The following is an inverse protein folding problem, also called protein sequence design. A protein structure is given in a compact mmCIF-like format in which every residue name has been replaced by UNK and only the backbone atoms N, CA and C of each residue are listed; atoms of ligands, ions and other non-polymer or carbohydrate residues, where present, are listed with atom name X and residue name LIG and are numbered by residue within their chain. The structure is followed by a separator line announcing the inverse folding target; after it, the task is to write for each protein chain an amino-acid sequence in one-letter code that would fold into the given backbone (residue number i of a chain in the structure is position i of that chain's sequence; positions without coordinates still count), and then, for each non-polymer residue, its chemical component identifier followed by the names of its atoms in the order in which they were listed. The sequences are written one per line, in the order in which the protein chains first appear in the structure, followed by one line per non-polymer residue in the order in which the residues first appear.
data_IF_838645739353
#
_entry.id   IF_838645739353
#
_cell.length_a   1.000
_cell.length_b   1.000
_cell.length_c   1.000
_cell.angle_alpha   90.00
_cell.angle_beta   90.00
_cell.angle_gamma   90.00
#
_symmetry.space_group_name_H-M   'P 1'
#
loop_
_entity.id
_entity.type
_entity.pdbx_description
1 polymer ?
#
# COMPACT_ATOMS: atom_id res chain seq x y z
N UNK A 1 51.90 -68.97 -4.62
CA UNK A 1 52.28 -67.28 -4.61
C UNK A 1 50.80 -66.66 -4.92
N UNK A 2 49.93 -66.37 -4.09
CA UNK A 2 48.57 -65.59 -4.94
C UNK A 2 49.04 -64.15 -3.92
N UNK A 3 48.92 -63.56 -4.45
CA UNK A 3 49.05 -61.53 -4.11
C UNK A 3 47.85 -61.64 -4.09
N UNK A 4 46.96 -61.14 -3.36
CA UNK A 4 45.54 -60.90 -3.05
C UNK A 4 45.63 -59.09 -2.93
N UNK A 5 44.96 -58.20 -3.86
CA UNK A 5 45.00 -57.06 -4.24
C UNK A 5 43.28 -56.94 -3.02
N UNK A 6 43.91 -55.86 -1.95
CA UNK A 6 42.28 -55.78 -1.26
C UNK A 6 42.33 -53.89 -2.06
N UNK A 7 41.13 -53.47 -2.82
CA UNK A 7 40.66 -52.37 -3.27
C UNK A 7 40.16 -51.22 -2.10
N UNK A 8 40.80 -50.64 -1.48
CA UNK A 8 39.69 -49.92 -0.49
C UNK A 8 39.09 -48.71 -1.23
N UNK A 9 37.49 -49.33 -1.31
CA UNK A 9 36.44 -47.83 -1.78
C UNK A 9 36.31 -46.97 -0.29
N UNK A 10 37.04 -45.85 -0.70
CA UNK A 10 36.39 -44.54 -0.10
C UNK A 10 35.39 -44.12 -0.53
N UNK A 11 34.18 -44.02 0.16
CA UNK A 11 33.22 -44.03 0.18
C UNK A 11 32.84 -41.77 0.75
N UNK A 12 32.98 -41.43 -0.08
CA UNK A 12 32.40 -40.38 -0.05
C UNK A 12 31.53 -39.82 0.15
N UNK A 13 31.44 -39.60 1.58
CA UNK A 13 29.73 -39.50 2.34
C UNK A 13 29.50 -37.35 1.43
N UNK A 14 29.15 -37.22 0.94
CA UNK A 14 28.74 -36.07 0.86
C UNK A 14 27.63 -35.68 1.95
N UNK A 15 27.89 -34.62 2.36
CA UNK A 15 27.15 -34.04 2.92
C UNK A 15 25.93 -32.74 2.49
N UNK A 16 24.82 -33.46 2.08
CA UNK A 16 24.25 -32.21 1.43
C UNK A 16 23.53 -31.38 2.54
N UNK A 17 24.34 -30.55 2.82
CA UNK A 17 23.76 -29.63 3.86
C UNK A 17 22.45 -29.08 3.11
N UNK A 18 21.48 -29.51 3.78
CA UNK A 18 19.82 -29.55 3.34
C UNK A 18 19.56 -28.31 4.35
N UNK A 19 19.49 -27.35 3.25
CA UNK A 19 18.95 -25.67 4.11
C UNK A 19 18.00 -25.69 4.62
N UNK A 20 18.13 -25.18 5.91
CA UNK A 20 16.95 -25.52 6.56
C UNK A 20 15.59 -24.59 6.06
N UNK A 21 14.32 -25.25 5.88
CA UNK A 21 13.08 -24.85 5.33
C UNK A 21 12.68 -23.41 5.68
N UNK A 22 12.58 -22.45 4.84
CA UNK A 22 11.61 -21.26 5.65
C UNK A 22 10.55 -21.29 6.11
N UNK A 23 9.98 -21.42 7.54
CA UNK A 23 8.57 -21.68 8.17
C UNK A 23 7.99 -21.00 8.48
N UNK A 24 8.02 -19.17 8.12
CA UNK A 24 7.35 -18.47 8.42
C UNK A 24 6.16 -18.27 6.74
N UNK A 25 5.42 -17.45 7.42
CA UNK A 25 3.84 -17.36 6.48
C UNK A 25 4.54 -16.58 5.02
N UNK A 26 3.62 -16.74 3.87
CA UNK A 26 4.29 -16.74 2.53
C UNK A 26 2.96 -16.01 2.01
N UNK A 27 3.20 -14.82 0.93
CA UNK A 27 2.57 -14.03 0.52
C UNK A 27 1.75 -14.78 -0.28
N UNK A 28 0.02 -14.60 -0.63
CA UNK A 28 -0.85 -14.63 -1.56
C UNK A 28 -0.06 -14.07 -2.56
N UNK A 29 -0.57 -15.06 -4.39
CA UNK A 29 -0.23 -14.83 -5.67
C UNK A 29 -1.34 -13.32 -5.56
N UNK A 30 -2.07 -12.87 -5.11
CA UNK A 30 -2.70 -11.59 -4.61
C UNK A 30 -1.88 -10.29 -4.12
N UNK A 31 -1.50 -10.78 -3.09
CA UNK A 31 -0.78 -9.87 -2.36
C UNK A 31 0.36 -9.44 -2.82
N UNK A 32 1.30 -10.69 -3.71
CA UNK A 32 2.58 -10.04 -4.42
C UNK A 32 1.91 -9.12 -5.25
N UNK A 33 1.22 -9.27 -6.12
CA UNK A 33 0.57 -8.74 -7.35
C UNK A 33 -0.13 -7.28 -6.54
N UNK A 34 -0.66 -7.27 -5.56
CA UNK A 34 -0.64 -6.05 -4.71
C UNK A 34 0.65 -5.03 -4.23
N UNK A 35 1.19 -5.87 -3.99
CA UNK A 35 2.83 -5.11 -3.22
C UNK A 35 3.88 -4.69 -4.87
N UNK A 36 3.56 -5.28 -5.65
CA UNK A 36 4.06 -5.44 -7.24
C UNK A 36 3.55 -3.79 -7.76
N UNK A 37 2.58 -3.51 -7.00
CA UNK A 37 1.73 -1.65 -7.67
C UNK A 37 2.89 -0.59 -7.55
N UNK A 38 3.11 -0.96 -5.94
CA UNK A 38 4.21 0.35 -4.97
C UNK A 38 3.24 1.45 -4.68
N UNK A 39 2.60 1.99 -5.80
CA UNK A 39 1.76 3.37 -5.65
C UNK A 39 0.24 2.75 -6.05
N UNK A 40 -0.62 3.68 -5.43
CA UNK A 40 -2.41 3.42 -5.59
C UNK A 40 -2.32 5.06 -5.09
N UNK A 41 -3.15 5.39 -5.72
CA UNK A 41 -3.92 7.00 -5.33
C UNK A 41 -5.59 6.82 -4.48
N UNK A 42 -5.48 7.34 -3.48
CA UNK A 42 -6.71 7.48 -2.70
C UNK A 42 -7.64 8.73 -3.23
N UNK A 43 -8.94 8.31 -3.35
CA UNK A 43 -9.93 9.55 -3.93
C UNK A 43 -11.27 9.98 -2.29
N UNK A 44 -10.37 11.00 -1.93
CA UNK A 44 -11.49 11.17 -0.74
C UNK A 44 -12.52 11.86 -1.41
N UNK A 45 -13.76 11.76 -1.74
CA UNK A 45 -14.82 12.93 -2.52
C UNK A 45 -16.01 12.03 -1.70
N UNK A 46 -16.80 13.77 -1.65
CA UNK A 46 -18.35 12.99 -0.89
C UNK A 46 -18.68 14.58 -0.49
N UNK A 47 -20.13 14.82 0.29
CA UNK A 47 -20.50 15.52 1.08
C UNK A 47 -19.68 16.88 1.48
N UNK A 48 -18.39 16.19 2.83
CA UNK A 48 -17.01 16.75 2.68
C UNK A 48 -16.42 17.50 1.96
N UNK A 49 -16.30 17.12 0.77
CA UNK A 49 -15.72 18.33 -0.34
C UNK A 49 -16.71 19.54 0.18
N UNK A 50 -18.10 19.56 -0.05
CA UNK A 50 -18.39 20.80 0.11
C UNK A 50 -18.71 21.28 1.46
N UNK A 51 -18.26 20.68 2.30
CA UNK A 51 -19.08 21.40 3.83
C UNK A 51 -17.87 21.44 3.95
N UNK A 52 -16.29 21.25 3.94
CA UNK A 52 -14.98 21.64 3.99
C UNK A 52 -14.79 20.78 5.55
N UNK A 53 -15.21 19.61 6.11
CA UNK A 53 -15.37 19.01 6.86
C UNK A 53 -14.52 17.67 6.88
N UNK A 54 -13.98 17.19 7.45
CA UNK A 54 -13.12 15.84 7.67
C UNK A 54 -13.99 14.82 8.03
N UNK A 55 -14.51 15.00 9.00
CA UNK A 55 -16.13 13.59 9.50
C UNK A 55 -17.54 14.73 8.99
N UNK A 56 -18.38 14.18 8.19
CA UNK A 56 -19.67 14.49 7.96
C UNK A 56 -20.20 14.02 9.66
N UNK A 57 -21.46 14.83 9.71
CA UNK A 57 -22.48 14.32 10.73
C UNK A 57 -23.65 13.43 10.35
N UNK A 58 -23.40 13.19 9.56
CA UNK A 58 -24.58 11.89 8.87
C UNK A 58 -26.38 12.71 8.58
N UNK A 59 -26.32 13.72 9.18
CA UNK A 59 -27.04 14.51 8.80
C UNK A 59 -27.78 16.35 7.36
N UNK A 60 -26.29 15.91 6.88
CA UNK A 60 -26.32 16.54 5.08
C UNK A 60 -26.94 16.10 4.66
N UNK A 61 -27.56 17.21 4.26
CA UNK A 61 -28.96 16.86 2.93
C UNK A 61 -28.40 16.52 1.58
N UNK A 62 -28.82 15.63 0.80
CA UNK A 62 -28.40 15.47 -0.25
C UNK A 62 -28.07 15.96 -1.64
N UNK A 63 -28.64 16.93 -1.42
CA UNK A 63 -28.38 18.28 -2.56
C UNK A 63 -27.32 18.88 -2.27
N UNK A 64 -26.28 18.74 -1.22
CA UNK A 64 -25.17 18.82 -0.57
C UNK A 64 -24.23 18.71 -1.76
N UNK A 65 -24.46 17.47 -2.51
CA UNK A 65 -23.40 16.84 -3.29
C UNK A 65 -24.13 17.25 -4.70
N UNK A 66 -23.65 18.42 -5.32
CA UNK A 66 -23.77 18.57 -6.39
C UNK A 66 -22.19 18.85 -7.66
N UNK A 67 -21.35 17.92 -7.69
CA UNK A 67 -20.51 18.46 -8.11
C UNK A 67 -20.45 19.33 -9.94
N UNK A 68 -20.35 20.20 -10.27
CA UNK A 68 -20.68 20.77 -11.14
C UNK A 68 -20.06 20.69 -13.03
N UNK A 69 -18.75 19.31 -12.73
CA UNK A 69 -18.15 18.99 -13.85
C UNK A 69 -17.50 17.69 -13.38
N UNK A 70 -18.21 16.83 -13.24
CA UNK A 70 -17.34 15.67 -12.56
C UNK A 70 -17.10 15.16 -13.89
N UNK A 71 -15.68 14.93 -13.80
CA UNK A 71 -14.61 13.76 -14.64
C UNK A 71 -13.70 12.70 -14.09
N UNK A 72 -14.14 11.79 -13.63
CA UNK A 72 -13.71 10.47 -13.43
C UNK A 72 -12.36 10.14 -13.98
N UNK A 73 -12.70 10.63 -15.71
CA UNK A 73 -10.92 10.02 -16.92
C UNK A 73 -10.53 10.94 -16.32
N UNK A 74 -10.52 11.87 -15.88
CA UNK A 74 -9.63 13.18 -15.73
C UNK A 74 -8.84 12.63 -14.65
N UNK A 75 -9.26 11.79 -13.58
CA UNK A 75 -8.80 11.35 -12.25
C UNK A 75 -7.82 10.34 -12.58
N UNK A 76 -8.13 9.37 -13.37
CA UNK A 76 -7.60 8.26 -13.52
C UNK A 76 -6.43 8.70 -14.22
N UNK A 77 -6.38 9.47 -15.64
CA UNK A 77 -5.37 9.83 -16.83
C UNK A 77 -4.45 10.78 -15.95
N UNK A 78 -5.02 11.47 -14.64
CA UNK A 78 -3.78 12.17 -13.98
C UNK A 78 -3.27 10.78 -12.78
N UNK A 79 -4.26 9.99 -12.48
CA UNK A 79 -3.51 8.76 -11.99
C UNK A 79 -2.24 8.09 -12.45
N UNK A 80 -2.55 7.36 -13.49
CA UNK A 80 -2.07 6.72 -14.43
C UNK A 80 -0.43 8.18 -14.94
N UNK A 81 -0.97 9.19 -15.48
CA UNK A 81 0.61 9.89 -15.65
C UNK A 81 1.38 9.97 -14.58
N UNK A 82 0.84 10.14 -13.42
CA UNK A 82 1.83 10.24 -12.21
C UNK A 82 2.76 8.29 -11.60
N UNK A 83 1.87 7.65 -12.35
CA UNK A 83 2.51 6.31 -12.28
C UNK A 83 1.73 5.38 -10.93
N UNK A 84 0.46 5.99 -10.30
CA UNK A 84 0.12 5.05 -10.09
C UNK A 84 -0.46 3.81 -10.65
N UNK A 85 -1.05 2.79 -10.00
CA UNK A 85 -1.66 1.64 -10.92
C UNK A 85 -3.02 1.31 -10.38
N UNK A 86 -3.41 2.10 -9.31
CA UNK A 86 -5.10 1.84 -9.02
C UNK A 86 -5.57 2.53 -8.24
N UNK A 87 -6.82 2.81 -8.31
CA UNK A 87 -7.37 3.98 -7.56
C UNK A 87 -8.53 3.52 -6.45
N UNK A 88 -8.38 3.68 -5.28
CA UNK A 88 -9.37 3.71 -4.11
C UNK A 88 -10.20 4.62 -4.03
N UNK A 89 -11.58 4.84 -4.17
CA UNK A 89 -12.51 6.08 -3.94
C UNK A 89 -13.15 5.90 -2.41
N UNK A 90 -13.65 6.74 -1.74
CA UNK A 90 -14.13 6.63 -0.23
C UNK A 90 -15.96 6.47 -1.20
N UNK A 91 -16.01 5.39 -1.14
CA UNK A 91 -17.74 5.17 -2.11
C UNK A 91 -18.77 5.38 -0.63
N UNK A 92 -18.22 4.99 0.19
CA UNK A 92 -19.04 5.59 1.78
C UNK A 92 -18.16 6.03 2.71
N UNK A 93 -18.20 6.98 2.88
CA UNK A 93 -17.47 7.81 4.13
C UNK A 93 -18.21 7.71 5.28
N UNK A 94 -17.96 7.95 6.24
CA UNK A 94 -18.49 7.96 8.18
C UNK A 94 -20.24 8.89 7.82
N UNK A 95 -20.23 9.46 7.35
CA UNK A 95 -21.86 10.38 7.33
C UNK A 95 -22.58 9.56 7.04
N UNK A 96 -22.02 8.46 6.30
CA UNK A 96 -22.99 7.23 5.57
C UNK A 96 -23.50 7.91 4.28
N UNK A 97 -23.25 8.86 2.78
CA UNK A 97 -23.57 8.89 1.71
C UNK A 97 -23.04 7.97 1.25
N UNK A 98 -23.93 7.85 0.07
CA UNK A 98 -23.33 6.34 -0.74
C UNK A 98 -23.06 7.64 -1.99
N UNK A 99 -21.53 7.56 -2.65
CA UNK A 99 -21.78 7.92 -3.94
C UNK A 99 -22.28 6.80 -5.24
N UNK A 100 -22.90 5.98 -4.83
CA UNK A 100 -23.94 5.04 -5.75
C UNK A 100 -25.45 4.93 -5.36
N UNK A 101 -25.97 4.62 -6.11
CA UNK A 101 -27.91 4.65 -5.87
C UNK A 101 -27.71 2.92 -5.29
N UNK A 102 -27.35 3.25 -3.96
CA UNK A 102 -27.36 1.99 -2.79
C UNK A 102 -28.95 1.60 -2.73
N UNK A 103 -28.92 0.00 -2.53
CA UNK A 103 -30.70 -0.15 -2.15
C UNK A 103 -30.98 -0.09 -0.88
N UNK A 104 -30.52 -0.29 -0.05
CA UNK A 104 -30.53 -0.45 1.29
C UNK A 104 -29.94 0.93 2.16
N UNK A 105 -30.03 2.13 1.48
CA UNK A 105 -29.69 3.28 2.26
C UNK A 105 -30.69 4.81 1.28
N UNK A 106 -31.06 5.82 1.64
CA UNK A 106 -31.41 6.75 0.84
C UNK A 106 -30.31 8.29 1.17
N UNK A 107 -29.62 7.95 2.16
CA UNK A 107 -28.49 8.87 1.99
C UNK A 107 -27.70 8.66 0.28
N UNK A 108 -27.95 8.58 -0.63
CA UNK A 108 -27.16 8.59 -1.63
C UNK A 108 -27.38 9.55 -2.78
N UNK A 109 -26.65 9.44 -3.74
CA UNK A 109 -26.69 10.43 -5.06
C UNK A 109 -28.16 10.12 -6.15
N UNK A 110 -28.79 8.91 -5.44
CA UNK A 110 -30.34 8.81 -5.97
C UNK A 110 -31.27 9.96 -5.73
N UNK A 111 -31.32 10.38 -3.90
CA UNK A 111 -31.88 11.70 -3.16
C UNK A 111 -31.60 12.93 -3.28
N UNK A 112 -29.80 13.47 -4.06
CA UNK A 112 -30.05 14.26 -4.57
C UNK A 112 -30.27 14.51 -6.09
N UNK A 113 -30.42 15.87 -5.82
CA UNK A 113 -30.45 16.41 -7.42
C UNK A 113 -29.47 17.02 -8.70
N UNK A 114 -28.70 16.11 -8.20
CA UNK A 114 -26.89 15.89 -9.08
C UNK A 114 -27.95 14.80 -10.16
N UNK A 115 -27.71 15.49 -11.28
CA UNK A 115 -27.73 14.51 -12.63
C UNK A 115 -29.12 14.28 -12.25
N UNK A 116 -29.82 14.61 -11.71
CA UNK A 116 -31.72 14.40 -11.41
C UNK A 116 -32.20 13.16 -10.85
N UNK A 117 -31.33 12.63 -9.91
CA UNK A 117 -31.23 11.33 -9.46
C UNK A 117 -30.53 10.11 -10.01
N UNK A 118 -29.82 10.38 -10.91
CA UNK A 118 -29.51 8.84 -11.99
C UNK A 118 -28.06 9.37 -12.05
N UNK A 119 -27.36 10.03 -11.40
CA UNK A 119 -25.62 9.93 -10.64
C UNK A 119 -25.43 8.62 -10.30
N UNK A 120 -24.09 7.87 -10.33
CA UNK A 120 -23.37 6.96 -9.93
C UNK A 120 -21.64 7.21 -10.06
N UNK A 121 -20.99 7.49 -9.41
CA UNK A 121 -19.58 8.27 -9.33
C UNK A 121 -18.70 6.77 -9.37
N UNK A 122 -19.05 5.51 -8.79
CA UNK A 122 -18.83 4.61 -8.82
C UNK A 122 -18.56 4.08 -9.97
N UNK A 123 -19.66 4.06 -11.28
CA UNK A 123 -19.89 3.77 -12.62
C UNK A 123 -19.10 4.22 -13.09
N UNK A 124 -19.00 5.58 -12.97
CA UNK A 124 -18.15 6.40 -14.19
C UNK A 124 -16.81 6.12 -13.56
N UNK A 125 -16.21 6.15 -12.08
CA UNK A 125 -14.78 5.64 -12.09
C UNK A 125 -14.31 4.76 -12.31
N UNK A 126 -15.37 3.21 -12.31
CA UNK A 126 -15.09 1.95 -12.84
C UNK A 126 -14.79 1.78 -14.06
N UNK A 127 -15.68 2.45 -14.83
CA UNK A 127 -15.40 2.08 -16.11
C UNK A 127 -14.32 2.92 -16.85
N UNK A 128 -14.01 4.17 -16.15
CA UNK A 128 -12.85 5.21 -16.39
C UNK A 128 -11.65 4.44 -16.25
N UNK A 129 -11.53 3.29 -14.97
CA UNK A 129 -10.45 2.62 -14.61
C UNK A 129 -10.39 1.12 -15.74
N UNK A 130 -11.29 0.99 -16.27
CA UNK A 130 -11.16 -0.54 -16.97
C UNK A 130 -10.47 0.30 -18.82
N UNK A 131 -11.32 1.64 -18.98
CA UNK A 131 -10.60 2.00 -20.25
C UNK A 131 -9.14 2.35 -20.71
N UNK A 132 -8.66 2.87 -19.29
CA UNK A 132 -7.05 3.38 -19.23
C UNK A 132 -6.12 1.76 -18.22
N UNK A 133 -6.86 1.10 -18.12
CA UNK A 133 -6.17 0.29 -17.47
C UNK A 133 -5.37 -0.13 -15.81
N UNK A 134 -5.96 0.88 -15.36
CA UNK A 134 -5.98 1.22 -14.22
C UNK A 134 -7.01 0.37 -12.98
N UNK A 135 -6.42 -0.01 -11.71
CA UNK A 135 -7.46 -0.95 -10.60
C UNK A 135 -8.62 0.17 -9.90
N UNK A 136 -9.45 -0.55 -10.31
CA UNK A 136 -10.56 -0.01 -9.70
C UNK A 136 -10.81 -0.87 -7.92
N UNK A 137 -10.80 0.10 -6.67
CA UNK A 137 -10.73 -0.14 -5.71
C UNK A 137 -11.74 0.54 -4.78
N UNK A 138 -12.44 -0.08 -3.31
CA UNK A 138 -13.65 1.07 -3.24
C UNK A 138 -13.02 1.15 -1.47
N UNK A 139 -13.15 2.36 -0.30
CA UNK A 139 -13.22 2.43 0.14
C UNK A 139 -14.76 2.32 1.28
N UNK A 140 -15.64 1.55 1.74
CA UNK A 140 -16.88 1.62 2.01
C UNK A 140 -16.56 1.46 3.83
N UNK A 141 -17.15 2.99 4.73
CA UNK A 141 -16.72 2.53 5.78
C UNK A 141 -17.90 1.91 6.33
N UNK A 142 -17.29 0.96 7.44
CA UNK A 142 -18.94 0.48 9.01
C UNK A 142 -18.94 1.00 9.38
N UNK A 143 -18.67 2.22 10.18
CA UNK A 143 -19.13 3.25 10.77
C UNK A 143 -20.25 4.17 9.83
N UNK A 144 -21.27 4.51 9.98
CA UNK A 144 -21.83 4.78 9.80
C UNK A 144 -23.45 5.87 10.35
N UNK A 145 -22.94 6.97 10.57
CA UNK A 145 -23.44 8.17 10.96
C UNK A 145 -24.92 8.61 10.71
N UNK A 146 -25.56 8.00 9.53
CA UNK A 146 -26.99 7.91 8.86
C UNK A 146 -28.03 7.09 8.86
N UNK A 147 -27.36 5.74 9.00
CA UNK A 147 -28.03 4.47 9.03
C UNK A 147 -29.05 4.61 10.41
N UNK A 148 -29.96 4.39 10.79
CA UNK A 148 -31.01 4.19 11.64
C UNK A 148 -30.87 2.73 12.31
N UNK A 149 -30.50 1.82 11.59
CA UNK A 149 -30.42 0.34 12.35
C UNK A 149 -28.63 0.36 13.17
N UNK A 150 -28.08 1.52 13.07
CA UNK A 150 -26.17 1.60 13.09
C UNK A 150 -26.67 1.34 14.88
N UNK A 151 -25.38 0.39 15.46
CA UNK A 151 -25.23 0.78 16.86
C UNK A 151 -26.37 -1.00 16.89
N UNK A 152 -26.90 -1.28 16.47
CA UNK A 152 -27.93 -2.80 16.39
C UNK A 152 -27.34 -3.85 15.74
N UNK A 153 -27.82 -5.59 16.07
CA UNK A 153 -27.31 -6.24 14.73
C UNK A 153 -28.05 -6.51 13.50
N UNK A 154 -28.93 -6.17 13.40
CA UNK A 154 -29.48 -5.64 11.71
C UNK A 154 -28.42 -4.73 10.83
N UNK A 155 -27.84 -3.78 11.51
CA UNK A 155 -26.73 -2.99 10.84
C UNK A 155 -25.96 -4.24 10.05
N UNK A 156 -25.44 -4.99 11.12
CA UNK A 156 -24.14 -6.40 9.92
C UNK A 156 -25.23 -6.74 8.57
N UNK A 157 -26.26 -7.10 8.70
CA UNK A 157 -27.12 -7.00 7.75
C UNK A 157 -27.33 -6.26 6.40
N UNK A 158 -27.46 -4.96 6.92
CA UNK A 158 -27.34 -3.73 6.15
C UNK A 158 -26.27 -3.61 5.18
N UNK A 159 -25.02 -3.68 5.91
CA UNK A 159 -23.49 -3.23 6.12
C UNK A 159 -23.36 -4.43 4.96
N UNK A 160 -23.79 -5.79 4.88
CA UNK A 160 -23.32 -6.84 3.66
C UNK A 160 -23.90 -6.79 2.88
N UNK A 161 -25.64 -5.95 2.34
CA UNK A 161 -26.20 -5.54 1.81
C UNK A 161 -25.57 -4.22 0.92
N UNK A 162 -25.08 -3.50 1.39
CA UNK A 162 -24.04 -2.29 0.91
C UNK A 162 -22.90 -2.92 0.47
N UNK A 163 -22.22 -3.77 1.13
CA UNK A 163 -20.66 -4.22 0.36
C UNK A 163 -21.73 -5.37 -1.22
N UNK A 164 -22.85 -5.83 -0.71
CA UNK A 164 -23.37 -6.68 -2.21
C UNK A 164 -23.33 -6.00 -3.48
N UNK A 165 -24.02 -4.70 -2.98
CA UNK A 165 -24.31 -3.95 -3.98
C UNK A 165 -23.47 -3.39 -5.17
N UNK A 166 -21.69 -3.20 -4.42
CA UNK A 166 -20.51 -2.61 -4.71
C UNK A 166 -20.08 -4.05 -5.74
N UNK A 167 -19.63 -4.67 -4.63
CA UNK A 167 -18.48 -6.31 -4.91
C UNK A 167 -19.15 -7.28 -6.07
N UNK A 168 -20.92 -7.02 -5.76
CA UNK A 168 -21.52 -8.03 -6.24
C UNK A 168 -21.25 -7.94 -8.22
N UNK A 169 -20.24 -7.23 -8.70
CA UNK A 169 -19.99 -7.28 -10.02
C UNK A 169 -20.50 -6.41 -10.86
N UNK A 170 -21.37 -5.24 -10.76
CA UNK A 170 -21.52 -4.57 -10.94
C UNK A 170 -20.87 -3.48 -11.34
N UNK A 171 -20.04 -3.19 -10.93
CA UNK A 171 -18.57 -2.46 -11.00
C UNK A 171 -17.20 -2.73 -11.72
N UNK A 172 -17.45 -4.14 -12.22
CA UNK A 172 -16.26 -4.84 -12.55
C UNK A 172 -15.92 -5.35 -11.09
N UNK A 173 -14.33 -5.81 -11.65
CA UNK A 173 -13.46 -6.30 -10.64
C UNK A 173 -12.84 -5.25 -9.75
N UNK A 174 -12.92 -5.77 -8.23
CA UNK A 174 -12.38 -4.62 -7.39
C UNK A 174 -10.93 -5.31 -7.17
N UNK A 175 -9.89 -4.29 -6.78
CA UNK A 175 -8.56 -5.03 -6.60
C UNK A 175 -8.07 -4.52 -4.91
N UNK A 176 -9.27 -3.62 -4.32
CA UNK A 176 -8.70 -3.71 -3.19
C UNK A 176 -10.41 -2.79 -2.47
N UNK A 177 -10.65 -3.99 -1.10
CA UNK A 177 -11.81 -3.33 0.09
C UNK A 177 -11.06 -2.85 1.04
N UNK A 178 -11.45 -1.73 1.07
CA UNK A 178 -10.68 -0.76 2.46
C UNK A 178 -11.61 -0.44 3.48
N UNK A 179 -11.62 -1.31 4.31
CA UNK A 179 -12.48 -0.74 5.57
C UNK A 179 -11.68 -0.21 7.13
N UNK A 180 -12.13 1.16 7.01
CA UNK A 180 -11.64 1.89 8.03
C UNK A 180 -12.20 1.12 9.82
N UNK A 181 -11.03 1.01 10.08
CA UNK A 181 -11.15 0.76 12.08
C UNK A 181 -11.89 1.74 12.87
N UNK A 182 -12.52 3.09 12.21
CA UNK A 182 -13.11 4.02 12.82
C UNK A 182 -14.32 3.30 13.57
N UNK A 183 -14.65 3.47 15.01
CA UNK A 183 -16.12 2.75 15.06
C UNK A 183 -16.65 4.12 16.30
N UNK A 184 -17.19 5.29 15.94
CA UNK A 184 -18.22 5.85 16.45
C UNK A 184 -19.39 5.42 16.96
N UNK A 185 -20.27 6.81 17.66
CA UNK A 185 -21.61 6.31 17.51
C UNK A 185 -22.46 6.65 16.57
N UNK A 186 -23.67 6.18 15.51
CA UNK A 186 -24.56 6.57 15.44
C UNK A 186 -25.62 6.99 15.81
N UNK A 187 -26.85 7.81 14.82
CA UNK A 187 -27.83 8.12 14.98
C UNK A 187 -28.44 8.24 16.28
N UNK A 188 -28.52 6.88 17.17
CA UNK A 188 -29.07 6.29 18.14
C UNK A 188 -28.05 7.03 19.35
N UNK A 189 -26.96 7.16 18.84
CA UNK A 189 -26.12 7.35 20.39
C UNK A 189 -25.16 5.90 20.69
N UNK A 190 -25.05 5.36 19.77
CA UNK A 190 -24.50 3.47 20.24
C UNK A 190 -23.25 3.71 19.23
N UNK A 191 -22.57 3.14 19.59
CA UNK A 191 -21.70 2.11 18.72
C UNK A 191 -21.82 0.95 17.98
N UNK A 192 -21.66 0.23 16.90
CA UNK A 192 -21.88 -0.80 16.67
C UNK A 192 -20.67 -1.85 16.84
N UNK A 193 -21.14 -3.33 17.06
CA UNK A 193 -20.42 -4.60 17.08
C UNK A 193 -20.40 -5.05 15.66
N UNK A 194 -19.05 -4.88 14.42
CA UNK A 194 -19.12 -5.66 13.96
C UNK A 194 -18.91 -6.63 13.58
N UNK A 195 -19.54 -7.21 12.78
CA UNK A 195 -19.22 -8.84 12.76
C UNK A 195 -18.36 -9.08 11.50
N UNK A 196 -17.01 -8.69 11.67
CA UNK A 196 -15.68 -8.66 10.88
C UNK A 196 -15.88 -10.26 9.95
N UNK A 197 -15.89 -11.29 10.68
CA UNK A 197 -16.01 -12.17 9.48
C UNK A 197 -17.08 -12.64 8.75
N UNK A 198 -18.30 -11.79 8.73
CA UNK A 198 -19.46 -11.73 8.02
C UNK A 198 -19.10 -11.23 7.25
N UNK A 199 -18.10 -9.78 7.32
CA UNK A 199 -17.65 -8.76 6.19
C UNK A 199 -16.27 -9.19 5.55
N UNK A 200 -15.58 -10.39 5.70
CA UNK A 200 -14.34 -10.36 5.07
C UNK A 200 -15.37 -11.53 4.46
N UNK A 201 -15.67 -12.27 5.12
CA UNK A 201 -16.19 -13.67 4.16
C UNK A 201 -17.48 -13.09 2.48
N UNK A 202 -17.86 -12.02 2.53
CA UNK A 202 -18.80 -11.38 1.79
C UNK A 202 -17.55 -10.78 0.82
N UNK A 203 -17.03 -10.31 0.86
CA UNK A 203 -15.77 -9.93 -0.14
C UNK A 203 -15.14 -11.02 -0.57
N UNK A 204 -14.57 -11.87 0.28
CA UNK A 204 -13.97 -13.23 -0.62
C UNK A 204 -15.05 -13.85 -1.25
N UNK A 205 -16.33 -14.22 -0.78
CA UNK A 205 -17.18 -14.43 -2.04
C UNK A 205 -17.58 -13.96 -3.85
N UNK A 206 -17.68 -12.22 -3.26
CA UNK A 206 -18.02 -11.55 -4.23
C UNK A 206 -16.69 -11.17 -4.95
N UNK A 207 -15.62 -11.25 -4.17
CA UNK A 207 -14.36 -10.40 -5.09
C UNK A 207 -13.01 -11.11 -4.61
N UNK A 208 -13.00 -12.91 -5.14
CA UNK A 208 -12.09 -13.37 -4.61
C UNK A 208 -10.28 -12.96 -5.29
N UNK A 209 -10.44 -12.24 -5.63
CA UNK A 209 -9.18 -11.54 -6.04
C UNK A 209 -8.67 -10.09 -5.17
N UNK A 210 -9.46 -9.95 -4.45
CA UNK A 210 -9.08 -8.33 -3.83
C UNK A 210 -8.59 -8.17 -2.80
N UNK A 211 -7.86 -7.63 -2.43
CA UNK A 211 -7.09 -7.54 -0.98
C UNK A 211 -7.97 -6.90 0.03
N UNK A 212 -8.09 -7.12 1.34
CA UNK A 212 -8.77 -6.55 1.97
C UNK A 212 -8.08 -5.68 3.23
N UNK A 213 -7.98 -4.64 3.05
CA UNK A 213 -7.52 -3.42 4.16
C UNK A 213 -8.43 -3.20 5.23
N UNK A 214 -7.80 -3.33 6.41
CA UNK A 214 -7.82 -2.96 8.09
C UNK A 214 -6.71 -2.08 8.59
N UNK A 215 -6.39 -2.16 9.48
CA UNK A 215 -5.88 -1.93 10.95
C UNK A 215 -5.12 -3.56 10.81
N UNK A 216 -5.25 -4.63 11.08
CA UNK A 216 -4.53 -5.52 11.12
C UNK A 216 -4.91 -6.78 9.87
N UNK A 217 -5.36 -6.71 8.60
CA UNK A 217 -5.65 -7.35 7.44
C UNK A 217 -7.16 -7.83 7.14
N UNK A 218 -6.86 -8.92 6.59
CA UNK A 218 -6.16 -9.71 6.72
C UNK A 218 -5.22 -9.52 5.15
N UNK A 219 -5.43 -8.86 4.13
CA UNK A 219 -5.33 -8.54 2.75
C UNK A 219 -3.98 -7.81 3.04
N UNK A 220 -3.73 -6.86 4.00
CA UNK A 220 -2.55 -6.01 4.22
C UNK A 220 -3.39 -5.02 5.27
N UNK A 221 -2.10 -4.61 6.14
CA UNK A 221 -2.61 -3.27 7.37
C UNK A 221 -1.99 -2.37 7.00
N UNK A 222 -2.41 -1.49 8.14
CA UNK A 222 -2.49 0.00 8.50
C UNK A 222 -1.32 -0.14 8.63
N UNK A 223 -0.17 1.30 8.29
CA UNK A 223 1.60 1.11 9.07
C UNK A 223 0.82 2.12 9.74
N UNK A 224 0.13 2.36 11.29
CA UNK A 224 0.18 2.61 12.36
C UNK A 224 -0.12 4.40 12.30
N UNK A 225 0.33 4.90 10.81
CA UNK A 225 0.11 6.65 10.92
C UNK A 225 -0.51 6.82 10.01
N UNK A 226 -0.88 8.24 9.53
CA UNK A 226 -1.03 8.84 8.46
C UNK A 226 -0.38 9.85 7.60
N UNK A 227 1.13 9.84 8.14
CA UNK A 227 2.22 10.86 8.01
C UNK A 227 3.33 10.46 7.02
N UNK A 228 3.02 9.07 6.12
CA UNK A 228 3.48 8.81 5.16
C UNK A 228 5.03 8.04 5.52
N UNK A 229 5.01 7.06 6.55
CA UNK A 229 6.15 6.53 6.78
C UNK A 229 5.74 5.11 7.54
N UNK A 230 6.67 3.81 6.82
CA UNK A 230 6.85 2.97 7.34
C UNK A 230 8.02 2.97 8.22
N UNK A 231 7.94 1.95 8.99
CA UNK A 231 9.10 1.79 9.86
C UNK A 231 10.51 1.40 9.04
N UNK A 232 11.98 1.87 9.69
CA UNK A 232 13.26 1.64 9.32
C UNK A 232 13.24 0.49 8.97
N UNK A 233 12.47 -1.06 10.12
CA UNK A 233 12.71 -1.93 9.89
C UNK A 233 11.17 -2.72 9.34
N UNK A 234 10.62 -3.29 8.52
CA UNK A 234 9.62 -3.24 8.16
C UNK A 234 9.43 -4.71 7.65
N UNK A 235 8.62 -6.02 8.29
CA UNK A 235 8.45 -7.18 8.19
C UNK A 235 6.88 -7.17 7.32
N UNK A 236 6.97 -8.00 6.42
CA UNK A 236 5.46 -8.14 5.59
C UNK A 236 4.33 -9.19 6.55
N UNK A 237 5.28 -9.60 7.70
CA UNK A 237 4.58 -10.72 8.78
C UNK A 237 3.95 -9.54 9.90
N UNK A 238 2.66 -10.06 10.31
CA UNK A 238 2.16 -9.48 11.99
C UNK A 238 1.60 -10.86 12.80
N UNK A 239 1.83 -10.70 13.92
CA UNK A 239 0.85 -11.34 14.79
C UNK A 239 -0.47 -11.05 14.95
N UNK A 240 -1.93 -11.32 14.54
CA UNK A 240 -3.05 -11.15 14.65
C UNK A 240 -3.94 -11.99 15.43
N UNK A 241 -3.48 -12.77 16.00
CA UNK A 241 -4.03 -13.87 16.68
C UNK A 241 -4.89 -12.83 18.47
N UNK A 242 -5.88 -12.68 18.50
CA UNK A 242 -6.60 -12.16 19.47
C UNK A 242 -7.11 -10.72 18.95
N UNK A 243 -6.30 -10.11 17.94
CA UNK A 243 -7.16 -8.95 17.66
C UNK A 243 -8.10 -8.78 16.92
N UNK A 244 -9.16 -7.85 16.83
CA UNK A 244 -9.80 -7.35 15.88
C UNK A 244 -9.45 -6.25 15.74
N UNK A 245 -10.12 -6.05 14.36
CA UNK A 245 -10.38 -4.67 13.84
C UNK A 245 -10.79 -3.16 14.36
N UNK A 246 -10.30 -2.38 14.39
CA UNK A 246 -10.91 -1.51 14.88
C UNK A 246 -11.13 -1.40 16.66
N UNK A 247 -10.40 -2.47 17.07
CA UNK A 247 -10.92 -2.28 18.43
C UNK A 247 -9.45 -3.00 19.38
N UNK A 248 -8.84 -2.63 19.17
CA UNK A 248 -7.53 -2.81 20.17
C UNK A 248 -6.85 -3.40 19.78
N UNK A 249 -5.72 -3.28 18.16
CA UNK A 249 -4.66 -4.17 17.73
C UNK A 249 -3.60 -4.31 18.05
N UNK A 250 -3.10 -4.82 17.65
CA UNK A 250 -1.40 -4.65 17.87
C UNK A 250 -1.12 -3.08 18.48
N UNK A 251 0.45 -3.13 19.01
CA UNK A 251 1.15 -1.95 19.24
C UNK A 251 1.24 -1.03 17.91
N UNK A 252 1.34 0.04 18.15
CA UNK A 252 1.65 1.33 16.57
C UNK A 252 3.08 0.92 16.53
N UNK A 253 3.96 0.37 17.40
CA UNK A 253 5.37 0.01 16.89
C UNK A 253 5.31 -1.38 15.34
N UNK A 254 4.49 -2.44 16.29
CA UNK A 254 4.06 -3.66 15.58
C UNK A 254 3.56 -3.48 13.88
N UNK A 255 2.65 -2.60 13.96
CA UNK A 255 1.37 -2.00 12.99
C UNK A 255 2.84 -1.13 11.71
N UNK A 256 3.46 -0.38 12.41
CA UNK A 256 4.65 0.39 11.92
C UNK A 256 5.97 -0.71 11.22
N UNK A 257 6.29 -1.54 11.81
CA UNK A 257 6.99 -2.57 11.64
C UNK A 257 7.26 -3.69 11.15
N UNK A 258 5.83 -4.32 11.92
CA UNK A 258 5.70 -5.73 11.35
C UNK A 258 6.09 -6.35 12.90
N UNK A 259 5.87 -7.95 12.24
CA UNK A 259 6.69 -8.74 13.49
C UNK A 259 7.02 -9.68 12.96
N UNK A 260 8.58 -9.57 13.09
CA UNK A 260 9.14 -10.70 12.47
C UNK A 260 9.14 -12.50 12.90
N UNK A 261 8.95 -12.47 13.63
CA UNK A 261 7.83 -14.05 14.14
C UNK A 261 6.23 -13.94 13.82
N UNK A 262 5.75 -12.97 13.13
CA UNK A 262 4.37 -12.53 12.75
C UNK A 262 3.95 -14.28 12.25
N UNK A 263 2.73 -14.38 12.31
CA UNK A 263 2.21 -15.98 12.04
C UNK A 263 1.22 -15.71 10.60
N UNK A 264 1.13 -14.36 10.22
CA UNK A 264 0.39 -14.04 9.02
C UNK A 264 0.97 -13.06 8.36
N UNK A 265 1.15 -13.50 6.75
CA UNK A 265 1.67 -11.75 5.93
C UNK A 265 0.43 -10.82 5.58
N UNK A 266 0.80 -9.87 6.19
CA UNK A 266 0.35 -9.09 6.02
C UNK A 266 1.01 -7.36 5.75
N UNK A 267 1.30 -7.24 4.73
CA UNK A 267 2.26 -6.23 4.11
C UNK A 267 1.38 -4.88 4.76
N UNK A 268 2.44 -3.84 4.81
CA UNK A 268 2.07 -2.46 5.47
C UNK A 268 1.71 -1.85 4.30
N UNK A 269 0.36 -0.90 4.11
CA UNK A 269 0.06 0.14 3.18
C UNK A 269 0.31 1.39 4.10
N UNK A 270 1.03 2.35 3.45
CA UNK A 270 1.32 4.01 4.24
C UNK A 270 0.29 4.69 3.05
N UNK A 271 -0.93 4.92 4.28
CA UNK A 271 -1.89 5.62 3.64
C UNK A 271 -1.18 7.47 4.29
N UNK A 272 -1.38 8.41 3.21
CA UNK A 272 -1.07 9.86 3.64
C UNK A 272 -1.77 10.59 2.18
N UNK A 273 -1.90 11.89 2.77
CA UNK A 273 -2.86 12.55 1.96
C UNK A 273 -1.61 13.99 1.02
N UNK A 274 -1.99 14.30 0.20
CA UNK A 274 -1.23 15.27 -0.73
C UNK A 274 -1.33 16.51 0.20
N UNK A 275 -2.35 16.82 0.81
CA UNK A 275 -2.29 18.02 1.48
C UNK A 275 -2.54 17.64 3.01
N UNK A 276 -2.89 18.97 3.95
CA UNK A 276 -3.26 19.08 5.03
C UNK A 276 -4.48 17.80 5.56
N UNK A 277 -5.80 18.19 4.86
CA UNK A 277 -6.74 17.39 5.30
C UNK A 277 -7.26 16.43 4.07
N UNK A 278 -7.76 15.13 3.94
CA UNK A 278 -8.26 14.01 3.64
C UNK A 278 -9.31 14.40 2.40
N UNK A 279 -10.03 15.63 3.11
CA UNK A 279 -11.12 16.07 1.34
C UNK A 279 -10.11 17.47 1.09
N UNK A 280 -10.80 17.66 0.03
CA UNK A 280 -10.19 18.87 -0.72
C UNK A 280 -10.94 20.35 -0.15
N UNK A 281 -10.00 21.11 -0.07
CA UNK A 281 -10.37 22.79 0.89
C UNK A 281 -9.52 23.69 -0.57
N UNK A 282 -10.24 24.37 -0.81
CA UNK A 282 -9.53 25.62 -1.30
C UNK A 282 -8.66 26.62 -0.72
N UNK A 283 -8.69 26.58 0.64
CA UNK A 283 -7.94 27.03 1.74
C UNK A 283 -6.73 26.35 1.66
N UNK A 284 -6.47 24.79 1.25
CA UNK A 284 -5.27 24.20 1.28
C UNK A 284 -4.27 24.15 -0.41
N UNK A 285 -4.61 25.12 -1.25
CA UNK A 285 -4.39 24.99 -2.51
C UNK A 285 -2.85 25.56 -2.12
N UNK A 286 -2.30 26.39 -1.40
CA UNK A 286 -0.79 26.67 -1.54
C UNK A 286 0.07 25.30 -0.23
N UNK A 287 -0.73 24.81 0.16
CA UNK A 287 -0.30 24.04 1.16
C UNK A 287 0.03 21.99 0.71
N UNK A 288 -0.40 22.32 -0.36
CA UNK A 288 0.09 21.19 -1.33
C UNK A 288 1.64 20.63 -1.29
N UNK A 289 1.73 19.15 -0.61
CA UNK A 289 3.17 18.81 -0.29
C UNK A 289 3.99 18.98 -1.36
N UNK A 290 5.42 19.37 -1.25
CA UNK A 290 6.27 19.86 -2.28
C UNK A 290 6.98 18.37 -2.73
N UNK A 291 7.65 18.38 -3.49
CA UNK A 291 8.40 17.18 -4.41
C UNK A 291 9.41 16.84 -3.71
N UNK A 292 9.97 17.59 -2.69
CA UNK A 292 10.91 17.11 -1.47
C UNK A 292 9.86 16.25 -0.43
N UNK A 293 9.06 16.41 -0.42
CA UNK A 293 8.01 15.84 0.77
C UNK A 293 7.84 14.33 0.23
N UNK A 294 7.29 14.73 -1.24
CA UNK A 294 6.82 13.50 -1.76
C UNK A 294 7.82 12.29 -1.83
N UNK A 295 8.82 12.70 -2.54
CA UNK A 295 10.03 11.51 -2.52
C UNK A 295 9.99 11.22 -1.15
N UNK A 296 10.48 12.16 0.16
CA UNK A 296 10.21 11.43 1.33
C UNK A 296 9.75 10.58 1.87
N UNK A 297 7.92 10.92 1.26
CA UNK A 297 7.12 9.38 1.51
C UNK A 297 7.47 8.68 0.85
N UNK A 298 8.24 8.66 -0.47
CA UNK A 298 7.99 7.56 -1.25
C UNK A 298 9.27 6.39 -0.78
N UNK A 299 10.86 7.18 -0.28
CA UNK A 299 11.73 6.23 0.26
C UNK A 299 11.24 5.66 1.63
N UNK A 300 10.03 6.85 2.54
CA UNK A 300 9.47 6.38 3.58
C UNK A 300 8.33 4.92 4.00
N UNK A 301 8.29 4.86 2.04
CA UNK A 301 7.19 4.39 2.55
C UNK A 301 7.53 2.86 1.36
N UNK A 302 7.50 2.86 0.31
CA UNK A 302 8.33 2.26 -0.96
C UNK A 302 9.29 1.63 -0.40
N UNK A 303 10.49 2.46 -0.17
CA UNK A 303 11.41 2.04 0.06
C UNK A 303 11.57 1.56 1.25
N UNK A 304 10.82 1.16 2.29
CA UNK A 304 10.72 0.38 3.16
C UNK A 304 9.64 -0.09 3.44
N UNK A 305 9.70 -0.96 2.27
CA UNK A 305 8.64 -2.40 1.95
C UNK A 305 7.30 -2.05 2.48
N UNK A 306 6.41 -1.15 2.12
CA UNK A 306 5.38 -0.69 2.14
C UNK A 306 4.47 -0.31 0.86
N UNK A 307 3.41 -0.34 0.61
CA UNK A 307 2.96 0.14 -0.74
C UNK A 307 2.44 1.61 -0.39
N UNK A 308 2.84 2.68 -1.09
CA UNK A 308 1.75 3.95 -0.96
C UNK A 308 0.49 4.00 -1.53
N UNK A 309 -0.75 4.23 -0.29
CA UNK A 309 -1.64 4.90 -1.15
C UNK A 309 -1.87 6.68 -0.76
N UNK A 310 -1.67 7.21 -1.71
CA UNK A 310 -1.70 8.87 -1.45
C UNK A 310 -2.90 9.17 -1.65
N UNK A 311 -3.53 9.60 -1.12
CA UNK A 311 -5.10 10.58 -0.88
C UNK A 311 -4.46 11.68 -2.01
N UNK A 312 -5.44 11.97 -3.45
CA UNK A 312 -5.47 12.91 -3.95
C UNK A 312 -7.21 13.27 -4.18
N UNK A 313 -7.48 14.68 -3.34
CA UNK A 313 -9.23 14.48 -3.35
C UNK A 313 -9.66 15.25 -4.34
N UNK A 314 -10.70 15.43 -4.89
CA UNK A 314 -11.20 15.90 -5.96
C UNK A 314 -11.77 17.18 -5.34
N UNK A 315 -11.64 17.92 -5.88
CA UNK A 315 -12.69 18.93 -5.62
C UNK A 315 -14.49 19.39 -5.93
N UNK A 316 -14.88 20.51 -5.59
CA UNK A 316 -16.13 20.87 -5.79
C UNK A 316 -16.66 20.58 -6.49
N UNK A 317 -15.97 20.74 -8.23
CA UNK A 317 -16.29 20.13 -9.51
C UNK A 317 -16.30 19.10 -9.85
N UNK A 318 -15.64 18.19 -9.25
CA UNK A 318 -15.45 16.49 -8.83
C UNK A 318 -14.50 16.18 -10.10
N UNK A 319 -13.21 17.27 -9.67
CA UNK A 319 -11.81 16.91 -10.86
C UNK A 319 -10.56 17.39 -9.76
N UNK A 320 -9.54 16.69 -10.15
CA UNK A 320 -8.53 16.44 -9.65
C UNK A 320 -7.61 18.12 -9.85
N UNK A 321 -7.78 18.94 -8.36
CA UNK A 321 -7.38 19.91 -9.01
C UNK A 321 -6.15 20.56 -9.61
N UNK A 322 -6.16 21.21 -10.11
CA UNK A 322 -4.86 21.80 -11.33
C UNK A 322 -3.01 21.74 -10.46
N UNK A 323 -3.03 22.52 -8.81
CA UNK A 323 -2.24 22.40 -8.21
C UNK A 323 -1.41 20.81 -7.74
N UNK A 324 -2.40 20.13 -7.41
CA UNK A 324 -2.71 18.31 -7.16
C UNK A 324 -1.86 17.78 -8.60
N UNK A 325 -1.83 18.03 -9.70
CA UNK A 325 -2.13 17.38 -10.70
C UNK A 325 -0.80 17.83 -11.31
N UNK A 326 -0.11 19.24 -10.87
CA UNK A 326 0.96 19.78 -11.49
C UNK A 326 2.06 18.97 -10.75
N UNK A 327 1.57 19.30 -9.37
CA UNK A 327 2.28 18.01 -8.27
C UNK A 327 2.93 16.70 -8.76
N UNK A 328 2.01 16.08 -9.06
CA UNK A 328 1.93 14.76 -9.36
C UNK A 328 2.84 14.69 -10.46
N UNK A 329 2.61 15.39 -11.51
CA UNK A 329 3.56 15.66 -12.19
C UNK A 329 5.16 15.59 -12.37
N UNK A 330 5.49 16.65 -11.25
CA UNK A 330 6.39 17.25 -10.86
C UNK A 330 7.09 15.84 -10.42
N UNK A 331 6.21 15.22 -9.04
CA UNK A 331 7.01 14.31 -8.40
C UNK A 331 7.31 13.36 -9.46
N UNK A 332 6.26 12.55 -10.16
CA UNK A 332 6.83 11.69 -11.47
C UNK A 332 7.89 11.81 -12.53
N UNK A 333 8.21 13.16 -12.75
CA UNK A 333 9.16 13.60 -13.11
C UNK A 333 10.77 13.77 -12.89
N UNK A 334 10.73 13.98 -11.43
CA UNK A 334 11.58 13.19 -10.32
C UNK A 334 11.77 12.08 -10.31
N UNK A 335 10.86 11.23 -9.63
CA UNK A 335 11.06 9.80 -10.10
C UNK A 335 11.88 8.78 -11.22
N UNK A 336 11.28 9.39 -11.80
CA UNK A 336 11.49 8.97 -13.63
C UNK A 336 13.00 9.69 -13.56
N UNK A 337 13.67 10.33 -13.20
CA UNK A 337 14.98 11.10 -13.68
C UNK A 337 15.68 10.35 -12.33
N UNK A 338 15.55 10.07 -10.81
CA UNK A 338 16.61 9.31 -10.32
C UNK A 338 16.72 7.71 -10.74
N UNK A 339 15.36 6.97 -11.25
CA UNK A 339 15.67 5.62 -11.71
C UNK A 339 15.39 5.08 -13.17
N UNK A 340 16.26 6.27 -14.00
CA UNK A 340 16.28 6.55 -15.08
C UNK A 340 17.01 5.62 -15.61
N UNK A 341 18.42 5.49 -14.68
CA UNK A 341 19.77 5.20 -14.78
C UNK A 341 20.37 4.60 -13.86
N UNK A 342 20.32 2.67 -13.97
CA UNK A 342 21.47 1.97 -13.00
C UNK A 342 22.39 2.29 -13.56
N UNK A 343 23.55 1.98 -12.62
CA UNK A 343 24.80 2.22 -12.66
C UNK A 343 25.40 0.59 -12.12
N UNK A 344 24.44 -0.23 -11.96
CA UNK A 344 24.65 -1.06 -11.04
C UNK A 344 25.11 -2.79 -11.91
N UNK A 345 25.92 -3.03 -12.28
CA UNK A 345 26.57 -4.11 -12.96
C UNK A 345 26.22 -5.52 -12.31
N UNK A 346 26.49 -6.62 -13.56
CA UNK A 346 26.14 -7.91 -12.79
C UNK A 346 26.34 -8.39 -11.65
N UNK A 347 25.26 -8.45 -10.77
CA UNK A 347 25.65 -8.96 -9.35
C UNK A 347 26.38 -10.51 -9.34
N UNK A 348 27.31 -10.77 -8.86
CA UNK A 348 27.97 -11.92 -8.06
C UNK A 348 27.55 -12.09 -6.90
N UNK A 349 27.70 -13.91 -6.54
CA UNK A 349 26.95 -14.03 -4.98
C UNK A 349 27.96 -14.77 -4.25
N UNK A 350 28.57 -14.61 -3.52
CA UNK A 350 29.43 -15.77 -2.26
C UNK A 350 28.77 -16.15 -1.13
N UNK A 351 28.34 -17.12 -0.89
CA UNK A 351 27.65 -17.32 0.25
C UNK A 351 26.55 -16.14 0.52
N UNK A 352 26.56 -15.04 1.54
CA UNK A 352 25.59 -14.16 1.97
C UNK A 352 25.91 -13.04 1.41
N UNK A 353 26.81 -12.71 0.66
CA UNK A 353 27.18 -11.49 0.10
C UNK A 353 27.07 -11.36 -1.19
N UNK A 354 26.61 -10.07 -2.09
CA UNK A 354 26.64 -10.11 -3.33
C UNK A 354 27.17 -8.57 -3.84
N UNK A 355 28.37 -8.78 -4.27
CA UNK A 355 29.17 -7.87 -4.93
C UNK A 355 28.64 -7.68 -6.34
N UNK A 356 28.77 -5.95 -6.78
CA UNK A 356 28.12 -5.04 -7.75
C UNK A 356 29.14 -4.82 -8.33
N UNK A 357 29.02 -4.45 -9.76
CA UNK A 357 30.45 -3.94 -10.42
C UNK A 357 29.57 -2.08 -10.75
N UNK A 358 29.81 -0.53 -10.02
CA UNK A 358 29.24 0.23 -10.01
C UNK A 358 30.29 1.23 -11.35
N UNK A 359 29.37 1.26 -11.96
CA UNK A 359 29.64 1.81 -13.69
C UNK A 359 29.33 3.39 -13.32
N UNK A 360 29.34 4.02 -12.63
CA UNK A 360 29.21 5.39 -12.31
C UNK A 360 28.86 5.88 -10.65
N UNK A 361 28.76 6.67 -10.42
CA UNK A 361 28.23 7.57 -9.36
C UNK A 361 27.01 7.03 -8.56
N UNK A 362 26.91 6.73 -7.27
CA UNK A 362 25.80 6.71 -6.70
C UNK A 362 25.22 7.07 -5.28
N UNK A 363 24.06 7.22 -4.82
CA UNK A 363 23.94 7.86 -3.92
C UNK A 363 22.51 7.07 -3.31
N UNK A 364 21.90 6.14 -4.00
CA UNK A 364 20.33 4.90 -3.73
C UNK A 364 21.13 3.77 -4.47
N UNK A 365 20.80 2.42 -3.52
CA UNK A 365 20.86 1.45 -3.57
C UNK A 365 19.65 0.82 -3.04
N UNK A 366 18.74 0.03 -4.40
CA UNK A 366 17.58 -0.23 -4.05
C UNK A 366 17.58 -2.21 -4.19
N UNK A 367 17.22 -2.82 -3.43
CA UNK A 367 17.12 -4.18 -3.37
C UNK A 367 15.87 -4.77 -2.55
N UNK A 368 15.74 -5.63 -3.53
CA UNK A 368 14.36 -6.91 -3.45
C UNK A 368 14.61 -7.88 -3.09
N UNK A 369 14.03 -8.45 -2.34
CA UNK A 369 13.71 -10.23 -1.92
C UNK A 369 12.62 -10.65 -3.03
N UNK A 370 13.19 -11.95 -3.15
CA UNK A 370 12.09 -13.20 -4.03
C UNK A 370 11.24 -13.30 -2.94
N UNK A 371 10.27 -12.52 -2.45
CA UNK A 371 8.86 -12.18 -1.68
C UNK A 371 8.29 -13.32 -1.44
N UNK A 372 8.05 -14.54 -2.88
CA UNK A 372 7.30 -15.33 -2.96
C UNK A 372 8.11 -16.58 -2.20
N UNK A 373 8.99 -16.54 -1.47
CA UNK A 373 9.60 -17.48 -0.83
C UNK A 373 9.74 -16.90 0.91
N UNK A 374 9.01 -15.81 0.97
CA UNK A 374 9.37 -15.43 2.51
C UNK A 374 9.71 -13.91 2.40
N UNK A 375 9.60 -13.09 3.46
CA UNK A 375 10.65 -12.08 3.55
C UNK A 375 11.83 -12.68 5.07
N UNK A 376 13.58 -13.06 4.07
CA UNK A 376 14.56 -13.71 5.00
C UNK A 376 15.20 -12.83 5.50
N UNK A 377 15.41 -11.52 4.96
CA UNK A 377 16.58 -10.60 5.57
C UNK A 377 16.54 -9.93 7.19
N UNK A 378 17.13 -10.13 7.96
CA UNK A 378 16.82 -9.14 9.14
C UNK A 378 17.58 -8.06 9.43
N UNK A 379 19.36 -8.48 8.61
CA UNK A 379 20.12 -7.20 8.93
C UNK A 379 21.01 -7.48 7.51
N UNK A 380 21.47 -6.00 6.87
CA UNK A 380 22.99 -6.71 5.74
C UNK A 380 23.58 -5.34 6.18
N UNK A 381 24.68 -5.74 5.83
CA UNK A 381 25.69 -4.22 5.12
C UNK A 381 26.14 -3.48 3.97
N UNK A 382 26.82 -2.66 3.77
CA UNK A 382 26.85 -1.82 2.41
C UNK A 382 28.34 -1.47 2.64
N UNK A 383 28.76 -2.33 1.81
CA UNK A 383 30.50 -1.21 1.73
C UNK A 383 30.83 -1.15 -0.10
N UNK A 384 31.34 0.14 -0.35
CA UNK A 384 32.00 0.07 -1.44
C UNK A 384 33.36 -0.07 -1.52
N UNK A 385 34.20 -0.60 -2.15
CA UNK A 385 35.75 -0.95 -2.71
C UNK A 385 36.19 0.58 -3.14
N UNK A 386 37.28 1.07 -2.10
CA UNK A 386 37.88 2.10 -2.46
C UNK A 386 39.31 1.57 -2.45
N UNK A 387 40.33 2.81 -2.99
CA UNK A 387 41.91 2.65 -3.38
C UNK A 387 42.61 1.83 -2.31
N UNK A 388 41.85 2.09 -0.78
CA UNK A 388 42.00 1.76 0.42
C UNK A 388 41.64 0.50 1.32
N UNK A 389 40.66 -0.06 0.44
CA UNK A 389 39.92 -1.41 0.24
C UNK A 389 38.66 -1.22 0.33
N UNK A 390 37.83 -1.88 1.73
CA UNK A 390 36.21 -2.28 1.36
C UNK A 390 35.88 -1.13 2.82
N UNK A 391 35.34 0.04 2.51
CA UNK A 391 34.62 0.48 3.29
C UNK A 391 33.29 0.94 3.33
N UNK A 392 32.54 0.65 4.98
CA UNK A 392 31.30 0.79 5.38
C UNK A 392 30.55 1.99 4.97
N UNK A 393 29.06 2.23 4.23
CA UNK A 393 28.41 3.25 3.57
C UNK A 393 27.27 2.83 4.91
N UNK A 394 26.76 1.62 5.20
CA UNK A 394 25.64 1.78 5.75
C UNK A 394 25.45 0.53 6.19
N UNK A 395 24.85 0.37 7.65
CA UNK A 395 24.25 -0.84 7.81
C UNK A 395 22.84 -0.56 8.39
N UNK A 396 22.00 -1.93 7.77
CA UNK A 396 20.44 -1.79 7.47
C UNK A 396 19.86 -2.93 8.20
N UNK A 397 18.25 -2.61 7.78
CA UNK A 397 17.46 -3.65 8.82
C UNK A 397 16.95 -4.79 6.99
N UNK A 398 15.61 -4.82 7.72
CA UNK A 398 15.17 -5.33 6.52
C UNK A 398 14.79 -5.23 5.04
N UNK A 399 14.83 -5.95 4.05
CA UNK A 399 14.42 -5.66 3.17
C UNK A 399 13.32 -6.03 2.19
N UNK A 400 12.42 -6.87 2.46
CA UNK A 400 11.43 -7.29 1.92
C UNK A 400 10.82 -7.33 -0.21
N UNK A 401 9.49 -6.27 0.05
CA UNK A 401 9.45 -6.52 -1.10
C UNK A 401 10.30 -5.35 -2.20
N UNK A 402 10.52 -4.10 -1.54
CA UNK A 402 11.91 -3.68 -1.78
C UNK A 402 12.15 -3.24 -0.76
N UNK A 403 13.43 -2.56 -0.96
CA UNK A 403 14.39 -1.42 0.13
C UNK A 403 15.06 -0.49 -0.51
N UNK A 404 14.89 0.90 -0.35
CA UNK A 404 15.92 2.52 -0.97
C UNK A 404 16.20 2.69 0.02
N UNK A 405 17.97 1.98 0.08
CA UNK A 405 18.97 3.02 1.17
C UNK A 405 19.43 3.85 1.06
N UNK A 406 19.44 4.93 1.48
CA UNK A 406 19.77 6.85 1.15
C UNK A 406 21.47 6.50 1.95
N UNK A 407 22.44 6.32 0.36
CA UNK A 407 24.02 7.13 0.70
C UNK A 407 24.56 7.91 0.52
N UNK A 408 25.50 8.25 1.61
CA UNK A 408 25.59 9.28 0.93
C UNK A 408 26.66 9.39 -0.68
N UNK A 409 26.57 10.38 -1.42
CA UNK A 409 27.38 10.67 -2.33
C UNK A 409 28.56 9.40 -2.60
N UNK A 410 28.72 8.78 -3.59
CA UNK A 410 30.08 7.39 -3.61
C UNK A 410 30.05 7.78 -5.30
N UNK A 411 31.76 7.28 -5.27
CA UNK A 411 32.39 7.00 -6.12
C UNK A 411 33.35 5.57 -5.60
N UNK A 412 32.89 4.82 -6.35
CA UNK A 412 33.52 3.61 -6.50
C UNK A 412 33.46 2.51 -7.32
N UNK A 413 34.41 1.32 -7.45
CA UNK A 413 34.54 0.40 -8.71
C UNK A 413 33.36 -0.37 -8.37
N UNK A 414 32.66 -1.45 -6.93
CA UNK A 414 32.15 -2.07 -6.49
C UNK A 414 31.75 -1.75 -5.34
N UNK A 415 30.02 -2.43 -5.03
CA UNK A 415 29.45 -2.38 -3.44
C UNK A 415 29.35 -3.98 -3.57
N UNK A 416 29.77 -3.78 -2.57
CA UNK A 416 29.10 -5.19 -1.87
C UNK A 416 28.09 -5.09 -0.60
N UNK A 417 27.16 -6.13 -0.70
CA UNK A 417 26.00 -6.25 0.16
C UNK A 417 25.85 -7.25 1.00
N UNK A 418 26.67 -7.31 1.73
CA UNK A 418 26.44 -8.69 3.39
C UNK A 418 25.26 -8.94 4.05
N UNK A 419 24.65 -9.99 3.91
CA UNK A 419 23.46 -10.17 4.63
C UNK A 419 24.04 -10.81 5.85
N UNK A 420 24.09 -10.13 6.87
CA UNK A 420 24.31 -10.15 8.46
C UNK A 420 23.62 -10.63 9.61
N UNK A 421 22.21 -11.24 9.20
CA UNK A 421 21.13 -11.71 9.64
C UNK A 421 20.00 -11.94 9.04
N UNK A 422 20.14 -13.23 8.73
CA UNK A 422 18.41 -13.95 7.94
C UNK A 422 18.30 -14.92 8.64
N UNK A 423 16.28 -15.18 8.40
CA UNK A 423 15.19 -16.10 9.04
C UNK A 423 16.05 -17.55 8.07
N UNK A 424 16.39 -17.62 7.24
CA UNK A 424 16.77 -18.69 5.98
C UNK A 424 17.78 -17.88 4.75
N UNK A 425 17.96 -18.72 4.21
CA UNK A 425 19.14 -18.44 2.84
C UNK A 425 18.39 -17.46 2.29
N UNK A 426 19.23 -16.18 2.60
CA UNK A 426 18.27 -14.86 1.82
C UNK A 426 18.49 -15.00 0.24
N UNK A 427 17.68 -14.33 -0.63
CA UNK A 427 17.33 -14.21 -2.11
C UNK A 427 17.01 -12.94 -2.88
N UNK A 428 18.06 -12.05 -2.95
CA UNK A 428 17.50 -10.58 -3.62
C UNK A 428 17.68 -11.18 -4.89
N UNK A 429 16.51 -10.44 -5.53
CA UNK A 429 15.68 -10.27 -6.86
C UNK A 429 15.95 -9.55 -7.67
N UNK A 430 16.29 -8.45 -7.29
CA UNK A 430 16.91 -7.22 -7.35
C UNK A 430 18.16 -6.38 -6.74
N UNK A 431 19.43 -6.10 -7.42
CA UNK A 431 20.46 -4.69 -6.88
C UNK A 431 20.09 -3.85 -7.81
N UNK A 432 19.83 -2.67 -6.92
CA UNK A 432 20.14 -1.28 -8.53
C UNK A 432 20.94 -0.26 -7.60
N UNK A 433 21.85 0.61 -8.35
CA UNK A 433 22.73 1.23 -7.95
C UNK A 433 22.16 3.00 -8.99
N UNK A 434 21.37 3.74 -8.15
CA UNK A 434 21.22 5.16 -8.74
C UNK A 434 21.57 6.59 -7.93
N UNK A 435 21.51 7.70 -9.09
CA UNK A 435 21.76 8.47 -8.57
C UNK A 435 20.92 9.73 -8.59
N UNK A 436 20.79 10.11 -7.21
CA UNK A 436 19.59 10.82 -6.78
C UNK A 436 20.53 12.14 -6.45
N UNK A 437 20.20 13.36 -7.39
CA UNK A 437 20.36 14.84 -7.71
C UNK A 437 19.47 16.07 -6.97
N UNK A 438 18.22 14.99 -7.01
CA UNK A 438 17.19 15.71 -6.72
C UNK A 438 16.74 15.94 -4.99
N UNK A 439 16.51 14.93 -4.33
CA UNK A 439 15.91 14.54 -2.73
C UNK A 439 17.55 14.81 -1.97
N UNK A 440 17.87 16.19 -0.94
CA UNK A 440 18.51 16.48 -0.20
C UNK A 440 18.80 15.29 1.30
#
# INVERSE_FOLDING_TARGET
MNKTFILASALLLAIACTEKPFEGPLPSPQQIAWQDMEMTMFCHFGPNTFTGLEWGEGTEAEDLFNPTDLDCRQWVRTAKAAGFKGIIITAKHHDGFCLWPNPVSKHTVRESSWRGGEGDVLKDLSEACAEEGIKFGVYISPWDRNDPHYGTPEYNNVFVKTLESVLGGAYGPVFEQWFDGANGEGPNGKKQVYDWPLFHGTVFKLQPQAIIFSDIGPGCRWVGNEQGHAGRTNWGTLNVEGFIPGQGGPSRQSLNEGDRDGTAWVPAETDVSIRPGWFWRASENDQVKSVQHLLKIYYESVGRNSLLLLNVPPDTRGRIHEVDSTRLMEFRAALDQIFANDVAGRAKRSGNSWTVEAKGPFNRLVLQEDIARGQRIAAFTVEARTAEGWKTLAEETTVGHKRIVLLPQTEADAVRITVTESLAKPHLSNIGLYQDDIYE
#
